data_IF_608426680985
#
_entry.id   IF_608426680985
#
_cell.length_a   1.000
_cell.length_b   1.000
_cell.length_c   1.000
_cell.angle_alpha   90.00
_cell.angle_beta   90.00
_cell.angle_gamma   90.00
#
_symmetry.space_group_name_H-M   'P 1'
#
loop_
_entity.id
_entity.type
_entity.pdbx_description
1 polymer ?
#
# COMPACT_ATOMS: atom_id res chain seq x y z
N UNK A 1 -5.61 15.96 -17.62
CA UNK A 1 -6.37 16.65 -16.78
C UNK A 1 -7.94 16.44 -17.59
N UNK A 2 -8.12 16.85 -18.87
CA UNK A 2 -9.79 17.18 -19.22
C UNK A 2 -10.10 16.16 -19.69
N UNK A 3 -9.52 14.55 -20.36
CA UNK A 3 -10.11 13.60 -20.76
C UNK A 3 -10.71 12.97 -19.51
N UNK A 4 -9.95 12.72 -18.19
CA UNK A 4 -10.27 12.77 -17.34
C UNK A 4 -11.31 13.07 -16.37
N UNK A 5 -11.15 13.89 -16.45
CA UNK A 5 -11.81 15.06 -15.85
C UNK A 5 -13.65 14.21 -16.51
N UNK A 6 -14.22 14.17 -17.39
CA UNK A 6 -15.39 13.68 -18.47
C UNK A 6 -15.14 12.41 -18.27
N UNK A 7 -14.68 11.66 -17.91
CA UNK A 7 -14.63 10.38 -17.24
C UNK A 7 -15.13 10.20 -16.11
N UNK A 8 -14.41 11.03 -15.18
CA UNK A 8 -15.15 11.17 -13.47
C UNK A 8 -16.33 11.55 -13.77
N UNK A 9 -16.54 12.51 -14.08
CA UNK A 9 -18.22 12.81 -14.25
C UNK A 9 -19.07 11.57 -14.51
N UNK A 10 -18.97 10.52 -15.27
CA UNK A 10 -19.45 9.68 -15.70
C UNK A 10 -19.69 8.31 -14.93
N UNK A 11 -18.72 8.47 -13.65
CA UNK A 11 -18.19 7.60 -12.47
C UNK A 11 -20.07 6.95 -11.64
N UNK A 12 -20.49 7.96 -11.25
CA UNK A 12 -22.06 7.44 -10.94
C UNK A 12 -23.28 7.39 -12.10
N UNK A 13 -24.13 6.71 -11.69
CA UNK A 13 -25.19 6.65 -12.45
C UNK A 13 -26.17 7.54 -12.32
N UNK A 14 -25.87 8.71 -11.97
CA UNK A 14 -26.95 9.91 -11.33
C UNK A 14 -25.92 11.04 -11.58
N UNK A 15 -24.59 10.96 -12.69
CA UNK A 15 -23.92 12.08 -12.74
C UNK A 15 -24.70 13.52 -13.08
N UNK A 16 -24.88 14.95 -13.53
CA UNK A 16 -25.13 15.89 -13.93
C UNK A 16 -25.09 15.63 -15.30
N UNK A 17 -25.78 15.62 -16.35
CA UNK A 17 -25.55 15.85 -17.78
C UNK A 17 -25.70 17.12 -18.14
N UNK A 18 -25.80 18.37 -17.28
CA UNK A 18 -25.08 19.66 -18.08
C UNK A 18 -24.17 19.41 -17.88
N UNK A 19 -23.98 19.23 -16.78
CA UNK A 19 -21.81 19.58 -15.80
C UNK A 19 -21.13 18.51 -17.69
N UNK A 20 -21.37 17.38 -17.75
CA UNK A 20 -20.92 16.35 -18.80
C UNK A 20 -20.91 17.15 -20.09
N UNK A 21 -22.10 17.35 -20.39
CA UNK A 21 -22.15 18.19 -21.62
C UNK A 21 -21.49 19.60 -21.91
N UNK A 22 -20.81 19.88 -20.58
CA UNK A 22 -19.99 21.47 -20.63
C UNK A 22 -18.62 20.62 -20.52
N UNK A 23 -18.54 19.86 -19.75
CA UNK A 23 -17.15 18.96 -19.85
C UNK A 23 -16.63 18.70 -21.13
N UNK A 24 -17.69 18.16 -22.25
CA UNK A 24 -18.04 17.28 -23.46
C UNK A 24 -17.34 18.60 -24.53
N UNK A 25 -17.97 19.72 -24.56
CA UNK A 25 -17.62 21.04 -24.99
C UNK A 25 -16.81 21.75 -24.85
N UNK A 26 -16.12 21.18 -23.70
CA UNK A 26 -14.62 22.03 -23.38
C UNK A 26 -13.34 20.97 -23.85
N UNK A 27 -14.15 19.31 -24.01
CA UNK A 27 -12.50 18.66 -24.78
C UNK A 27 -13.02 18.69 -26.10
N UNK A 28 -13.76 19.10 -26.58
CA UNK A 28 -14.29 19.13 -27.95
C UNK A 28 -13.22 20.07 -28.60
N UNK A 29 -13.30 21.72 -28.24
CA UNK A 29 -12.81 22.82 -28.23
C UNK A 29 -11.52 22.80 -28.32
N UNK A 30 -11.04 22.00 -27.03
CA UNK A 30 -9.14 21.97 -26.48
C UNK A 30 -8.69 20.95 -28.14
N UNK A 31 -9.01 19.79 -27.91
CA UNK A 31 -9.36 18.76 -29.35
C UNK A 31 -9.18 19.56 -30.54
N UNK A 32 -10.15 20.40 -31.42
CA UNK A 32 -9.63 20.80 -32.19
C UNK A 32 -8.80 21.79 -32.04
N UNK A 33 -8.96 22.97 -31.37
CA UNK A 33 -7.49 23.81 -31.60
C UNK A 33 -5.81 22.87 -31.59
N UNK A 34 -6.31 21.50 -30.87
CA UNK A 34 -4.68 21.00 -31.25
C UNK A 34 -4.42 20.53 -31.97
N UNK A 35 -5.64 19.88 -33.18
CA UNK A 35 -5.69 18.84 -34.25
C UNK A 35 -4.92 20.42 -35.01
N UNK A 36 -5.50 21.65 -34.48
CA UNK A 36 -5.46 22.56 -36.19
C UNK A 36 -4.27 23.25 -36.02
N UNK A 37 -3.58 23.06 -35.28
CA UNK A 37 -2.01 23.56 -34.28
C UNK A 37 -1.21 22.43 -34.93
N UNK A 38 -1.16 20.81 -34.76
CA UNK A 38 -0.11 20.11 -34.19
C UNK A 38 -0.58 18.70 -35.34
N UNK A 39 -1.79 18.69 -35.71
CA UNK A 39 -2.47 17.48 -36.11
C UNK A 39 -2.80 16.28 -34.78
N UNK A 40 -3.31 15.21 -35.75
CA UNK A 40 -3.97 14.08 -34.97
C UNK A 40 -2.88 13.66 -33.96
N UNK A 41 -3.40 13.31 -32.73
CA UNK A 41 -2.83 12.67 -31.49
C UNK A 41 -2.24 11.77 -32.10
N UNK A 42 -2.53 10.71 -32.84
CA UNK A 42 -2.01 9.63 -32.90
C UNK A 42 -1.00 9.26 -34.20
N UNK A 43 -1.15 11.04 -34.64
CA UNK A 43 -0.15 10.98 -35.98
C UNK A 43 1.45 10.74 -35.67
N UNK A 44 2.22 9.51 -36.27
CA UNK A 44 3.54 8.81 -35.82
C UNK A 44 4.29 10.09 -35.34
N UNK A 45 4.16 11.41 -35.64
CA UNK A 45 5.41 11.95 -35.28
C UNK A 45 4.59 12.80 -33.66
N UNK A 46 3.31 12.70 -33.24
CA UNK A 46 3.13 13.03 -32.01
C UNK A 46 2.98 11.88 -31.02
N UNK A 47 2.63 10.87 -31.56
CA UNK A 47 2.75 9.47 -30.69
C UNK A 47 4.16 9.72 -30.46
N UNK A 48 5.50 9.90 -30.99
CA UNK A 48 6.78 9.39 -30.71
C UNK A 48 6.85 10.70 -29.34
N UNK A 49 6.46 11.46 -29.34
CA UNK A 49 6.66 12.43 -28.50
C UNK A 49 5.89 11.96 -27.18
N UNK A 50 4.78 11.60 -27.18
CA UNK A 50 3.88 10.95 -25.96
C UNK A 50 4.14 9.55 -25.87
N UNK A 51 5.16 8.79 -26.55
CA UNK A 51 5.28 7.44 -26.11
C UNK A 51 6.11 7.19 -24.68
N UNK A 52 6.35 7.98 -24.20
CA UNK A 52 6.96 8.05 -22.46
C UNK A 52 6.20 8.29 -21.62
N UNK A 53 4.65 8.88 -22.14
CA UNK A 53 3.69 9.40 -21.12
C UNK A 53 2.81 8.05 -21.13
N UNK A 54 2.88 7.77 -19.52
CA UNK A 54 1.79 6.67 -18.70
C UNK A 54 0.65 7.34 -19.43
N UNK A 55 0.04 8.22 -19.70
CA UNK A 55 -1.74 8.91 -20.21
C UNK A 55 -1.35 8.59 -21.50
N UNK A 56 -0.62 8.72 -22.03
CA UNK A 56 -0.97 8.34 -23.47
C UNK A 56 -2.39 7.46 -24.04
N UNK A 57 -1.85 6.69 -23.79
CA UNK A 57 -2.85 5.87 -24.17
C UNK A 57 -4.34 5.79 -24.21
N UNK A 58 -4.74 6.77 -22.60
CA UNK A 58 -6.33 7.38 -22.33
C UNK A 58 -6.00 8.80 -23.44
N UNK A 59 -5.56 9.18 -24.28
CA UNK A 59 -5.56 10.09 -24.78
C UNK A 59 -5.61 9.66 -26.49
N UNK A 60 -4.83 8.89 -26.77
CA UNK A 60 -4.92 8.33 -27.71
C UNK A 60 -6.19 7.40 -28.33
N UNK A 61 -6.90 7.29 -27.43
CA UNK A 61 -8.23 6.66 -27.15
C UNK A 61 -9.28 7.19 -27.43
N UNK A 62 -8.91 8.82 -27.95
CA UNK A 62 -9.71 10.08 -28.46
C UNK A 62 -10.03 9.69 -29.80
N UNK A 63 -8.63 9.19 -30.55
CA UNK A 63 -8.98 8.87 -32.28
C UNK A 63 -8.87 7.36 -32.49
N UNK A 64 -9.73 7.06 -33.53
CA UNK A 64 -10.26 6.16 -34.60
C UNK A 64 -9.64 5.92 -35.42
N UNK A 65 -9.04 5.17 -35.86
CA UNK A 65 -8.68 5.00 -37.74
C UNK A 65 -9.45 4.74 -38.39
N UNK A 66 -9.28 5.03 -39.42
CA UNK A 66 -10.38 5.31 -40.40
C UNK A 66 -9.79 5.04 -41.80
N UNK A 67 -10.07 4.05 -42.67
CA UNK A 67 -9.31 4.12 -44.26
C UNK A 67 -9.75 4.91 -45.10
N UNK A 68 -8.52 5.96 -45.31
CA UNK A 68 -9.03 7.24 -46.72
C UNK A 68 -10.10 7.02 -47.47
N UNK A 69 -11.32 7.37 -47.75
CA UNK A 69 -12.33 6.93 -48.33
C UNK A 69 -12.02 7.22 -49.76
N UNK A 70 -11.24 8.21 -50.67
CA UNK A 70 -9.81 8.36 -51.76
C UNK A 70 -8.95 7.42 -52.27
N UNK A 71 -8.05 6.63 -50.82
CA UNK A 71 -7.16 5.93 -51.03
C UNK A 71 -7.05 4.85 -49.36
N UNK A 72 -7.93 3.39 -50.44
CA UNK A 72 -7.64 2.55 -48.77
C UNK A 72 -6.10 1.83 -48.67
N UNK A 73 -5.38 2.28 -49.18
CA UNK A 73 -3.93 2.36 -48.55
C UNK A 73 -3.14 3.43 -47.18
N UNK A 74 -3.92 4.62 -46.79
CA UNK A 74 -3.73 5.27 -46.36
C UNK A 74 -4.76 5.45 -44.80
N UNK A 75 -4.44 5.18 -43.53
CA UNK A 75 -5.17 5.70 -42.85
C UNK A 75 -5.02 6.94 -42.37
N UNK A 76 -6.80 7.30 -41.80
CA UNK A 76 -7.04 9.09 -41.25
C UNK A 76 -7.63 8.80 -39.90
N UNK A 77 -7.69 9.26 -39.48
CA UNK A 77 -8.15 9.64 -38.07
C UNK A 77 -9.27 10.83 -38.05
N UNK A 78 -10.49 10.33 -37.08
CA UNK A 78 -11.34 10.82 -36.80
C UNK A 78 -11.73 10.66 -35.05
N UNK A 79 -12.25 11.66 -35.11
CA UNK A 79 -13.21 11.58 -33.31
C UNK A 79 -13.82 10.65 -33.11
N UNK A 80 -13.34 9.81 -31.92
CA UNK A 80 -14.05 8.45 -31.35
C UNK A 80 -15.16 8.71 -30.80
N UNK A 81 -16.05 7.86 -30.58
CA UNK A 81 -17.31 8.27 -29.67
C UNK A 81 -17.69 8.76 -28.28
N UNK A 82 -15.90 8.76 -28.15
CA UNK A 82 -15.98 9.79 -26.06
C UNK A 82 -16.10 11.05 -26.46
N UNK A 83 -15.94 11.85 -27.76
CA UNK A 83 -16.51 13.08 -27.83
C UNK A 83 -18.10 13.66 -28.32
N UNK A 84 -18.96 12.16 -28.46
CA UNK A 84 -20.32 12.41 -28.51
C UNK A 84 -21.14 11.85 -27.23
N UNK A 85 -20.72 10.93 -27.21
CA UNK A 85 -21.58 10.33 -25.83
C UNK A 85 -21.10 9.90 -24.44
N UNK A 86 -21.56 9.30 -23.68
CA UNK A 86 -20.73 8.92 -22.15
C UNK A 86 -20.55 7.44 -22.68
N UNK A 87 -18.95 7.08 -22.62
CA UNK A 87 -18.95 5.95 -22.69
C UNK A 87 -18.67 4.61 -21.72
N UNK A 88 -18.10 5.67 -20.14
CA UNK A 88 -18.24 4.85 -19.43
C UNK A 88 -19.46 4.06 -18.41
N UNK A 89 -19.89 3.08 -18.27
CA UNK A 89 -20.70 2.32 -17.73
C UNK A 89 -20.60 2.53 -16.12
N UNK A 90 -21.45 3.37 -15.39
CA UNK A 90 -21.42 3.71 -14.04
C UNK A 90 -21.28 2.37 -13.21
N UNK A 91 -20.87 2.05 -12.15
CA UNK A 91 -21.39 0.83 -11.69
C UNK A 91 -22.22 1.14 -10.83
N UNK A 92 -23.21 0.19 -11.35
CA UNK A 92 -24.28 -0.05 -10.70
C UNK A 92 -24.20 -0.38 -9.61
N UNK A 93 -24.23 -0.19 -8.26
CA UNK A 93 -24.53 -1.23 -6.97
C UNK A 93 -25.96 -2.07 -7.24
N UNK A 94 -25.09 -3.36 -7.51
CA UNK A 94 -25.77 -4.58 -7.42
C UNK A 94 -26.90 -4.53 -6.30
N UNK A 95 -28.00 -4.47 -6.02
CA UNK A 95 -28.77 -5.18 -4.98
C UNK A 95 -28.88 -6.45 -4.62
N UNK A 96 -28.21 -6.85 -3.53
CA UNK A 96 -28.48 -8.06 -3.15
C UNK A 96 -28.77 -8.62 -2.20
N UNK A 97 -29.01 -9.78 -1.42
CA UNK A 97 -30.13 -10.70 -1.18
C UNK A 97 -29.58 -10.92 0.48
N UNK A 98 -28.22 -10.81 0.44
CA UNK A 98 -27.54 -11.21 1.71
C UNK A 98 -26.44 -10.21 2.60
N UNK A 99 -26.60 -10.45 3.69
CA UNK A 99 -25.55 -9.46 4.38
C UNK A 99 -23.67 -9.79 3.79
N UNK A 100 -23.86 -11.12 3.83
CA UNK A 100 -22.60 -11.91 2.84
C UNK A 100 -22.01 -11.33 1.48
N UNK A 101 -23.27 -11.27 0.56
CA UNK A 101 -23.10 -10.53 -0.58
C UNK A 101 -23.08 -9.17 -0.35
N UNK A 102 -23.46 -8.07 0.28
CA UNK A 102 -23.25 -7.16 0.99
C UNK A 102 -22.09 -6.74 1.14
N UNK A 103 -21.50 -7.59 2.58
CA UNK A 103 -19.72 -7.82 2.58
C UNK A 103 -19.14 -7.78 1.74
N UNK A 104 -18.85 -8.72 0.30
CA UNK A 104 -18.26 -8.87 -0.59
C UNK A 104 -17.96 -8.25 -1.63
N UNK A 105 -19.03 -7.21 -1.70
CA UNK A 105 -19.46 -6.10 -2.49
C UNK A 105 -18.57 -4.89 -1.78
N UNK A 106 -18.65 -4.58 -0.38
CA UNK A 106 -17.60 -3.70 0.50
C UNK A 106 -16.20 -4.13 0.03
N UNK A 107 -15.91 -5.24 0.53
CA UNK A 107 -14.98 -6.03 -0.01
C UNK A 107 -14.09 -5.73 -1.11
N UNK A 108 -14.64 -6.36 -2.33
CA UNK A 108 -14.23 -5.69 -3.61
C UNK A 108 -14.23 -4.25 -4.16
N UNK A 109 -14.52 -3.16 -3.39
CA UNK A 109 -14.36 -1.78 -3.28
C UNK A 109 -13.26 -0.98 -2.44
N UNK A 110 -12.83 -2.23 -1.55
CA UNK A 110 -11.48 -2.20 -0.72
C UNK A 110 -11.98 -1.79 0.53
N UNK A 111 -13.00 -1.33 0.91
CA UNK A 111 -13.71 -0.26 2.30
C UNK A 111 -13.82 -1.30 3.49
N UNK A 112 -13.22 -2.74 3.58
CA UNK A 112 -13.31 -3.60 4.73
C UNK A 112 -14.81 -3.98 4.97
N UNK A 113 -15.01 -3.58 6.38
CA UNK A 113 -16.36 -4.04 6.94
C UNK A 113 -17.10 -2.56 6.91
N UNK A 114 -17.65 -1.93 5.99
CA UNK A 114 -18.21 -0.72 5.72
C UNK A 114 -19.86 -1.22 5.99
N UNK A 115 -20.33 -0.63 6.87
CA UNK A 115 -22.00 -1.35 7.33
C UNK A 115 -22.56 -0.07 6.10
N UNK A 116 -22.09 1.15 6.13
CA UNK A 116 -22.68 1.87 5.47
C UNK A 116 -22.94 1.89 3.95
N UNK A 117 -22.44 1.06 3.10
CA UNK A 117 -22.11 0.65 1.67
C UNK A 117 -22.88 -0.77 2.12
N UNK A 118 -22.88 -1.22 3.08
CA UNK A 118 -23.39 -2.45 2.90
C UNK A 118 -25.19 -2.66 2.89
N UNK A 119 -25.59 -1.40 3.83
CA UNK A 119 -26.76 -1.00 3.70
C UNK A 119 -27.33 -0.50 3.12
N UNK A 120 -26.79 0.29 1.81
CA UNK A 120 -27.09 0.76 0.52
C UNK A 120 -26.84 -0.22 -0.76
N UNK A 121 -26.68 -1.42 -0.40
CA UNK A 121 -26.78 -2.45 -1.45
C UNK A 121 -27.85 -3.61 -1.05
N UNK A 122 -28.05 -3.56 0.51
CA UNK A 122 -28.85 -4.95 1.02
C UNK A 122 -29.96 -3.66 1.88
N UNK A 123 -31.32 -3.69 1.21
CA UNK A 123 -32.33 -2.68 1.56
C UNK A 123 -33.16 -3.37 2.60
N UNK A 124 -33.33 -2.60 3.24
CA UNK A 124 -34.30 -3.16 5.04
C UNK A 124 -32.99 -3.39 5.98
N UNK A 125 -31.65 -3.68 6.26
CA UNK A 125 -31.12 -3.90 6.45
C UNK A 125 -30.33 -3.43 7.41
N UNK A 126 -30.93 -3.20 8.75
CA UNK A 126 -29.97 -2.42 9.71
C UNK A 126 -28.08 -2.91 10.54
N UNK A 127 -27.30 -2.28 11.06
CA UNK A 127 -26.08 -2.80 11.63
C UNK A 127 -26.41 -3.90 12.38
N UNK A 128 -27.35 -3.89 13.37
CA UNK A 128 -28.00 -5.06 14.12
C UNK A 128 -27.97 -6.29 13.12
N UNK A 129 -28.92 -6.54 12.44
CA UNK A 129 -29.31 -7.58 11.59
C UNK A 129 -27.97 -7.72 10.55
N UNK A 130 -27.27 -6.97 9.71
CA UNK A 130 -25.93 -7.55 9.35
C UNK A 130 -24.93 -8.39 10.30
N UNK A 131 -24.89 -7.66 11.53
CA UNK A 131 -23.98 -8.30 12.79
C UNK A 131 -24.38 -9.62 13.30
N UNK A 132 -26.03 -9.99 13.29
CA UNK A 132 -26.71 -10.91 13.41
C UNK A 132 -26.06 -12.01 12.05
N UNK A 133 -26.95 -11.68 11.17
CA UNK A 133 -26.62 -12.39 9.89
C UNK A 133 -25.14 -12.64 9.25
N UNK A 134 -24.02 -11.79 9.39
CA UNK A 134 -22.90 -12.22 8.95
C UNK A 134 -21.94 -12.98 10.53
N UNK A 135 -22.42 -12.74 11.74
CA UNK A 135 -22.33 -13.74 12.90
C UNK A 135 -20.35 -13.88 12.88
N UNK A 136 -20.57 -15.30 12.34
CA UNK A 136 -18.56 -15.33 12.95
C UNK A 136 -17.85 -14.73 11.66
N UNK A 137 -18.16 -14.19 10.53
CA UNK A 137 -17.26 -13.68 9.64
C UNK A 137 -16.77 -12.31 9.45
N UNK A 138 -17.33 -11.59 10.64
CA UNK A 138 -16.43 -10.33 11.61
C UNK A 138 -16.58 -10.36 12.87
N UNK A 139 -15.35 -9.88 13.25
CA UNK A 139 -15.14 -9.75 14.60
C UNK A 139 -14.69 -8.48 15.06
N UNK A 140 -15.00 -7.87 16.05
CA UNK A 140 -14.51 -6.66 16.41
C UNK A 140 -12.87 -6.50 16.37
N UNK A 141 -12.37 -4.94 15.66
CA UNK A 141 -11.07 -4.71 16.36
C UNK A 141 -10.87 -4.33 17.93
N UNK A 142 -9.81 -5.43 18.23
CA UNK A 142 -10.36 -5.37 19.78
C UNK A 142 -8.95 -4.32 20.08
N UNK A 143 -7.49 -3.82 19.09
CA UNK A 143 -6.87 -3.03 19.30
C UNK A 143 -7.41 -1.60 19.07
N UNK A 144 -8.72 -1.12 18.24
CA UNK A 144 -9.17 -0.11 18.19
C UNK A 144 -10.22 0.25 19.39
N UNK A 145 -10.89 -1.09 19.69
CA UNK A 145 -12.00 -0.87 20.86
C UNK A 145 -11.34 -0.85 21.99
N UNK A 146 -9.94 -1.54 22.38
CA UNK A 146 -9.12 -1.02 23.69
C UNK A 146 -8.73 0.33 23.62
N UNK A 147 -8.40 0.96 22.19
CA UNK A 147 -7.75 2.33 22.34
C UNK A 147 -9.42 3.67 22.30
N UNK A 148 -10.25 3.46 21.71
CA UNK A 148 -11.13 4.62 21.62
C UNK A 148 -12.32 3.92 22.39
N UNK A 149 -12.65 3.15 23.14
CA UNK A 149 -13.95 2.35 23.39
C UNK A 149 -15.42 2.41 22.49
N UNK A 150 -14.79 2.55 21.12
CA UNK A 150 -15.64 2.72 20.21
C UNK A 150 -15.59 1.21 19.45
N UNK A 151 -16.82 0.14 19.39
CA UNK A 151 -16.61 -0.92 18.48
C UNK A 151 -16.98 -0.73 16.64
N UNK A 152 -15.99 -1.02 16.22
CA UNK A 152 -15.50 -1.39 15.23
C UNK A 152 -15.34 -2.81 14.28
N UNK A 153 -15.36 -3.15 13.09
CA UNK A 153 -15.85 -4.47 12.81
C UNK A 153 -14.42 -4.77 11.81
N UNK A 154 -14.18 -5.65 11.80
CA UNK A 154 -13.23 -6.37 10.91
C UNK A 154 -13.38 -7.29 10.15
N UNK A 155 -13.20 -8.11 9.26
CA UNK A 155 -13.32 -9.61 8.59
C UNK A 155 -12.86 -10.35 9.34
N UNK A 156 -12.92 -11.79 10.01
CA UNK A 156 -12.40 -12.62 10.90
C UNK A 156 -11.14 -12.87 10.29
N UNK A 157 -10.61 -13.31 8.63
CA UNK A 157 -9.17 -13.31 8.53
C UNK A 157 -8.32 -12.35 9.18
N UNK A 158 -8.77 -10.74 8.93
CA UNK A 158 -8.00 -9.50 9.25
C UNK A 158 -8.04 -9.71 10.75
N UNK A 159 -8.82 -10.02 11.92
CA UNK A 159 -8.73 -9.78 13.06
C UNK A 159 -7.51 -11.30 13.48
N UNK A 160 -7.62 -11.92 13.15
CA UNK A 160 -6.43 -13.44 13.02
C UNK A 160 -5.21 -13.08 12.70
N UNK A 161 -4.99 -12.01 12.27
CA UNK A 161 -3.80 -11.48 11.01
C UNK A 161 -3.26 -11.03 11.89
N UNK A 162 -1.76 -10.65 12.26
CA UNK A 162 -0.49 -9.39 12.39
C UNK A 162 -0.71 -9.83 13.83
N UNK A 163 -0.13 -8.86 14.75
CA UNK A 163 0.67 -9.75 16.02
C UNK A 163 -0.66 -10.08 16.71
N UNK A 164 -1.44 -11.04 16.76
CA UNK A 164 -2.43 -12.27 17.08
C UNK A 164 -1.90 -12.18 18.75
N UNK A 165 -0.93 -12.22 19.37
CA UNK A 165 -0.17 -12.22 20.52
C UNK A 165 -1.17 -11.00 21.52
N UNK A 166 -0.32 -9.81 20.90
CA UNK A 166 -1.15 -8.55 21.72
C UNK A 166 -2.31 -8.78 21.51
N UNK A 167 -3.63 -8.91 20.53
CA UNK A 167 -4.68 -9.18 19.87
C UNK A 167 -5.46 -9.72 21.12
N UNK A 168 -4.68 -11.51 21.43
CA UNK A 168 -5.14 -12.28 22.32
C UNK A 168 -5.01 -11.11 23.78
N UNK A 169 -4.01 -10.78 23.87
CA UNK A 169 -3.74 -10.49 25.33
C UNK A 169 -4.42 -8.90 26.21
N UNK A 170 -5.01 -8.10 24.67
CA UNK A 170 -6.31 -7.24 25.02
C UNK A 170 -7.39 -7.69 25.38
N UNK A 171 -7.76 -9.00 24.44
CA UNK A 171 -8.99 -9.39 25.01
C UNK A 171 -9.15 -10.42 25.46
N UNK A 172 -7.83 -10.91 26.64
CA UNK A 172 -8.20 -11.35 27.74
C UNK A 172 -8.33 -10.41 28.76
N UNK A 173 -7.20 -9.39 28.51
CA UNK A 173 -7.57 -8.19 29.69
C UNK A 173 -9.09 -7.16 29.89
N UNK A 174 -9.95 -7.72 28.18
CA UNK A 174 -11.35 -7.30 28.75
C UNK A 174 -12.29 -8.01 29.20
N UNK A 175 -12.17 -9.84 29.21
CA UNK A 175 -12.64 -10.29 29.87
C UNK A 175 -12.49 -10.06 31.11
N UNK A 176 -10.95 -10.20 32.16
CA UNK A 176 -10.76 -10.05 33.13
C UNK A 176 -11.46 -8.38 33.82
N UNK A 177 -11.86 -7.37 33.04
CA UNK A 177 -12.27 -6.13 33.69
C UNK A 177 -14.00 -6.96 33.55
N UNK A 178 -14.62 -7.21 33.31
CA UNK A 178 -16.03 -7.77 33.03
C UNK A 178 -16.42 -6.87 31.72
N UNK A 179 -15.79 -6.60 31.02
CA UNK A 179 -16.49 -5.92 29.59
C UNK A 179 -17.33 -6.82 28.56
N UNK A 180 -18.52 -6.31 28.31
CA UNK A 180 -19.75 -7.40 27.63
C UNK A 180 -19.77 -6.52 26.51
N UNK A 181 -19.09 -6.14 25.41
CA UNK A 181 -19.38 -5.55 24.45
C UNK A 181 -19.26 -7.01 23.25
N UNK A 182 -18.49 -7.79 23.89
CA UNK A 182 -18.29 -9.51 23.15
C UNK A 182 -18.69 -10.26 24.07
N UNK A 183 -18.51 -11.76 23.66
CA UNK A 183 -17.98 -12.81 23.82
C UNK A 183 -16.57 -13.19 23.67
N UNK A 184 -16.02 -11.92 25.00
CA UNK A 184 -14.29 -11.95 24.85
C UNK A 184 -13.59 -13.48 25.44
N UNK A 185 -14.44 -14.81 26.15
CA UNK A 185 -14.09 -15.90 25.91
C UNK A 185 -13.71 -16.47 24.68
N UNK A 186 -14.41 -16.37 24.07
CA UNK A 186 -14.67 -16.87 22.58
C UNK A 186 -13.62 -16.42 21.76
N UNK A 187 -13.21 -14.72 22.02
CA UNK A 187 -11.94 -14.27 20.96
C UNK A 187 -11.11 -14.56 21.82
N UNK A 188 -10.40 -15.28 22.87
CA UNK A 188 -9.57 -15.57 23.10
C UNK A 188 -9.27 -17.07 22.52
N UNK A 189 -10.00 -18.15 22.49
CA UNK A 189 -10.46 -19.17 22.14
C UNK A 189 -9.82 -19.10 20.61
N UNK A 190 -10.32 -18.00 20.24
CA UNK A 190 -10.28 -17.45 18.65
C UNK A 190 -8.75 -17.39 18.42
N UNK A 191 -8.12 -16.63 19.14
CA UNK A 191 -6.60 -15.85 18.78
C UNK A 191 -5.87 -17.35 19.38
N UNK A 192 -5.68 -17.85 20.35
CA UNK A 192 -4.81 -19.15 20.46
C UNK A 192 -4.71 -20.45 19.42
N UNK A 193 -5.91 -20.01 18.93
CA UNK A 193 -6.21 -20.88 17.48
C UNK A 193 -4.69 -20.88 16.61
N UNK A 194 -4.60 -19.31 16.09
CA UNK A 194 -3.85 -18.92 15.35
C UNK A 194 -2.97 -18.47 16.00
N UNK A 195 -2.35 -18.53 16.96
CA UNK A 195 -0.55 -18.55 17.65
C UNK A 195 0.27 -19.01 16.99
N UNK A 196 1.12 -18.85 16.10
CA UNK A 196 2.02 -19.57 15.78
C UNK A 196 3.45 -19.89 16.89
N UNK A 197 3.51 -21.14 16.63
CA UNK A 197 4.83 -21.48 17.48
C UNK A 197 5.77 -21.00 17.74
N UNK A 198 6.27 -20.95 19.12
CA UNK A 198 7.44 -20.04 19.24
C UNK A 198 8.65 -20.37 18.37
N UNK A 199 9.38 -19.53 17.64
CA UNK A 199 10.83 -19.90 17.07
C UNK A 199 11.58 -20.24 18.08
N UNK A 200 12.67 -20.99 18.12
CA UNK A 200 13.90 -21.29 19.00
C UNK A 200 14.74 -20.20 18.31
N UNK A 201 15.39 -20.26 19.43
CA UNK A 201 17.00 -18.97 18.86
C UNK A 201 17.72 -19.81 18.13
N UNK A 202 17.78 -21.29 18.50
CA UNK A 202 18.87 -22.06 16.90
C UNK A 202 18.04 -22.20 15.42
N UNK A 203 16.98 -21.87 15.42
CA UNK A 203 16.01 -22.37 14.09
C UNK A 203 16.35 -20.34 13.84
N UNK A 204 16.57 -19.46 14.47
CA UNK A 204 16.38 -18.20 13.60
C UNK A 204 17.98 -17.49 13.07
N UNK A 205 17.99 -18.25 12.14
CA UNK A 205 19.08 -17.42 11.02
C UNK A 205 19.39 -16.11 10.71
N UNK A 206 20.56 -15.45 11.27
CA UNK A 206 21.02 -14.19 10.97
C UNK A 206 22.28 -14.24 10.41
N UNK A 207 23.12 -13.19 9.43
CA UNK A 207 24.33 -12.65 9.51
C UNK A 207 24.51 -10.78 9.69
N UNK A 208 24.92 -10.31 9.74
CA UNK A 208 25.17 -8.69 10.59
C UNK A 208 24.96 -7.91 9.68
N UNK A 209 24.15 -8.37 7.80
CA UNK A 209 23.57 -8.11 7.16
C UNK A 209 22.05 -7.90 7.45
N UNK A 210 21.24 -8.68 8.08
CA UNK A 210 20.18 -8.96 8.52
C UNK A 210 18.81 -7.98 8.85
N UNK A 211 18.55 -7.60 7.91
CA UNK A 211 17.87 -6.56 7.78
C UNK A 211 16.57 -5.68 9.15
N UNK A 212 16.41 -7.20 9.73
CA UNK A 212 15.06 -7.24 10.28
C UNK A 212 16.30 -6.78 12.16
N UNK A 213 17.49 -6.74 11.94
CA UNK A 213 18.32 -6.66 13.05
C UNK A 213 18.50 -5.34 13.63
N UNK A 214 18.04 -4.57 14.59
CA UNK A 214 18.58 -3.15 14.42
C UNK A 214 19.95 -2.51 14.15
N UNK A 215 20.43 -1.79 13.55
CA UNK A 215 21.99 -1.18 13.78
C UNK A 215 22.46 -1.07 14.95
N UNK A 216 21.71 -0.30 16.13
CA UNK A 216 22.66 -0.62 17.24
C UNK A 216 22.82 -1.78 17.54
N UNK A 217 21.98 -3.39 17.68
CA UNK A 217 22.31 -4.40 18.06
C UNK A 217 23.56 -4.76 17.19
N UNK A 218 23.80 -4.28 15.93
CA UNK A 218 25.33 -5.10 15.52
C UNK A 218 26.06 -4.08 15.93
N UNK A 219 25.63 -2.37 16.19
CA UNK A 219 26.61 -1.51 16.40
C UNK A 219 27.33 -1.78 18.19
N UNK A 220 26.51 -2.48 18.73
CA UNK A 220 27.21 -2.83 19.96
C UNK A 220 27.79 -4.15 20.10
N UNK A 221 27.26 -4.96 19.64
CA UNK A 221 27.87 -6.25 18.86
C UNK A 221 29.69 -5.93 18.70
N UNK A 222 29.71 -5.17 17.54
CA UNK A 222 30.69 -4.74 17.00
C UNK A 222 31.86 -3.88 17.65
N UNK A 223 31.11 -3.20 19.14
CA UNK A 223 32.21 -2.87 20.12
C UNK A 223 32.30 -3.67 21.32
N UNK A 224 32.12 -4.53 21.58
CA UNK A 224 31.68 -5.48 22.18
C UNK A 224 32.72 -6.92 21.61
N UNK A 225 32.87 -7.05 20.30
CA UNK A 225 34.28 -8.00 19.83
C UNK A 225 35.74 -7.41 19.33
N UNK A 226 35.13 -5.67 18.76
CA UNK A 226 36.23 -5.27 18.07
C UNK A 226 36.54 -4.44 19.24
N UNK A 227 35.87 -4.12 20.21
CA UNK A 227 36.24 -3.35 21.44
C UNK A 227 37.10 -4.04 22.62
N UNK A 228 37.98 -2.63 23.15
CA UNK A 228 38.55 -3.02 24.55
C UNK A 228 37.68 -2.37 25.62
N UNK A 229 36.74 -1.29 25.14
CA UNK A 229 35.61 -1.21 26.29
C UNK A 229 34.83 -2.27 26.36
N UNK A 230 35.00 -2.69 28.00
CA UNK A 230 34.56 -3.44 29.01
C UNK A 230 33.77 -2.91 29.24
N UNK A 231 33.18 -1.65 29.84
CA UNK A 231 32.62 -0.57 30.01
C UNK A 231 31.07 -0.05 29.05
N UNK A 232 31.27 -0.38 27.84
CA UNK A 232 30.43 -0.19 27.28
C UNK A 232 29.03 -0.79 27.20
N UNK A 233 27.57 -0.09 26.99
CA UNK A 233 26.29 -0.53 27.40
C UNK A 233 25.53 -0.58 25.90
N UNK A 234 24.38 -1.04 26.16
CA UNK A 234 23.67 -0.84 24.96
C UNK A 234 22.92 0.31 24.64
N UNK A 235 22.93 0.75 25.39
CA UNK A 235 22.06 2.19 25.79
C UNK A 235 22.84 3.32 25.57
N UNK A 236 24.30 3.34 25.17
CA UNK A 236 25.24 3.86 24.43
C UNK A 236 25.31 4.47 23.43
N UNK A 237 25.07 5.94 22.73
CA UNK A 237 24.79 6.61 21.78
C UNK A 237 26.11 6.27 20.39
N UNK A 238 27.00 5.32 20.98
CA UNK A 238 27.99 5.05 20.76
C UNK A 238 28.10 4.29 19.43
N UNK A 239 26.80 3.43 20.19
CA UNK A 239 26.41 1.98 19.38
C UNK A 239 26.07 2.46 18.06
N UNK A 240 25.17 3.24 17.94
CA UNK A 240 24.02 4.13 16.54
C UNK A 240 24.92 4.91 15.17
N UNK A 241 26.56 4.72 16.01
CA UNK A 241 27.18 5.18 15.15
C UNK A 241 28.57 4.77 14.60
N UNK A 242 28.22 3.36 14.66
CA UNK A 242 29.25 2.53 14.27
C UNK A 242 28.47 1.64 12.65
N UNK A 243 27.47 1.53 12.05
CA UNK A 243 27.06 0.88 11.11
C UNK A 243 26.14 2.08 9.97
N UNK A 244 26.08 1.82 8.43
CA UNK A 244 26.03 2.10 7.62
C UNK A 244 24.93 2.00 6.87
N UNK A 245 23.61 2.40 6.40
CA UNK A 245 22.71 1.47 5.90
C UNK A 245 23.07 2.68 4.58
N UNK A 246 23.18 1.35 3.55
CA UNK A 246 23.06 1.93 1.93
C UNK A 246 22.17 1.10 1.04
N UNK A 247 21.74 1.27 -0.20
CA UNK A 247 20.77 0.71 -0.63
C UNK A 247 21.42 -0.62 -1.24
N UNK A 248 22.44 -1.19 -1.35
CA UNK A 248 23.38 -2.16 -1.40
C UNK A 248 23.52 -3.34 -0.04
N UNK A 249 22.94 -2.75 1.13
CA UNK A 249 23.06 -3.17 2.70
C UNK A 249 24.06 -2.22 3.57
N UNK A 250 24.35 -3.19 4.77
CA UNK A 250 24.97 -2.50 5.40
C UNK A 250 26.54 -2.57 5.66
N UNK A 251 27.17 -1.06 6.12
CA UNK A 251 28.70 -1.20 6.21
C UNK A 251 29.17 -1.18 7.33
N UNK A 252 30.61 -0.82 7.84
CA UNK A 252 30.79 -0.25 8.87
C UNK A 252 31.51 1.26 8.96
N UNK A 253 30.83 2.03 9.38
CA UNK A 253 31.36 3.42 9.71
C UNK A 253 32.75 3.85 9.28
N UNK A 254 33.20 4.65 8.53
CA UNK A 254 34.70 4.47 8.34
C UNK A 254 35.16 4.91 9.34
N UNK A 255 34.70 5.78 10.27
CA UNK A 255 35.23 6.90 11.53
C UNK A 255 35.53 5.45 12.79
N UNK A 256 34.55 4.31 12.58
CA UNK A 256 34.57 3.54 13.59
C UNK A 256 35.59 2.64 13.37
N UNK A 257 35.97 2.33 12.22
CA UNK A 257 37.05 1.24 11.26
C UNK A 257 38.26 2.33 11.78
N UNK A 258 38.63 3.36 11.60
CA UNK A 258 39.56 4.25 11.97
C UNK A 258 39.45 3.80 13.25
N UNK A 259 38.63 4.40 14.04
CA UNK A 259 38.96 4.04 15.89
C UNK A 259 39.87 2.93 16.41
N UNK A 260 39.21 1.79 15.68
CA UNK A 260 39.52 0.31 15.86
C UNK A 260 41.24 -0.17 15.90
N UNK A 261 41.71 0.59 14.14
CA UNK A 261 43.05 0.30 13.67
C UNK A 261 43.66 1.09 14.18
N UNK A 262 43.50 2.72 14.82
CA UNK A 262 44.18 3.48 15.44
C UNK A 262 44.70 3.31 17.42
N UNK A 263 44.06 1.54 17.55
CA UNK A 263 44.72 1.47 19.04
C UNK A 263 45.81 0.89 19.16
N UNK A 264 46.46 1.19 20.33
CA UNK A 264 47.89 1.52 20.35
C UNK A 264 48.05 -0.48 20.48
N UNK A 265 46.92 -1.17 20.62
CA UNK A 265 47.50 -2.76 20.78
C UNK A 265 47.20 -2.99 18.74
N UNK A 266 46.69 -2.51 18.36
CA UNK A 266 46.76 -2.91 16.92
C UNK A 266 47.91 -2.21 15.75
N UNK A 267 48.01 -1.30 16.79
CA UNK A 267 48.83 -0.90 16.35
C UNK A 267 50.44 -1.36 16.17
N UNK A 268 50.67 -1.87 17.45
CA UNK A 268 51.50 -2.90 18.06
C UNK A 268 51.93 -3.71 17.19
N UNK A 269 50.52 -4.70 16.87
CA UNK A 269 50.57 -5.98 16.35
C UNK A 269 50.90 -5.35 14.64
N UNK A 270 50.90 -4.38 14.28
CA UNK A 270 51.29 -4.26 12.82
C UNK A 270 49.73 -4.25 11.85
N UNK A 271 48.91 -4.47 12.76
CA UNK A 271 47.51 -4.98 11.73
C UNK A 271 46.77 -3.37 10.63
N UNK A 272 48.07 -2.09 11.21
CA UNK A 272 47.71 -1.33 10.06
C UNK A 272 47.94 -0.72 8.59
N UNK A 273 48.25 -2.19 7.90
CA UNK A 273 48.69 -2.37 6.74
C UNK A 273 48.03 -1.44 5.71
N UNK A 274 48.42 -1.19 4.78
CA UNK A 274 47.96 0.00 3.64
C UNK A 274 46.42 -0.27 3.58
N UNK A 275 45.33 0.39 4.16
CA UNK A 275 43.80 0.42 3.37
C UNK A 275 44.06 1.39 2.20
N UNK A 276 44.90 0.41 0.61
CA UNK A 276 44.28 1.10 -0.37
C UNK A 276 43.36 1.56 -0.64
N UNK A 277 42.35 2.92 -1.10
CA UNK A 277 41.55 3.40 -1.59
C UNK A 277 41.04 2.45 -2.70
N UNK A 278 40.25 1.49 -2.37
CA UNK A 278 39.41 1.14 -3.83
C UNK A 278 38.68 2.12 -4.36
N UNK A 279 39.44 3.34 -5.17
CA UNK A 279 38.55 3.89 -6.14
C UNK A 279 38.20 3.19 -6.99
N UNK A 280 36.91 2.43 -7.02
CA UNK A 280 35.97 2.65 -8.40
C UNK A 280 35.67 3.63 -9.02
N UNK A 281 36.64 3.52 -9.94
CA UNK A 281 35.61 4.82 -11.52
C UNK A 281 34.78 3.95 -11.81
#
# INVERSE_FOLDING_TARGET
MLYQDVIDIQATSDYDKDEFKLGLARLNTIYDHFVATYGFINLAANARLFERDDRYPLIASLEEEELDENDSSKIVYIKSEAFKKALVRPKKLKIVDSAYEALMTSLSEGRGVDFDLMMSVYPNSTKDTLVEELGTLIMIDVEWYQQSNVIAYEIKDAALAGDVRTKRDIAQSLLEKGDNAADWEWYVEQFEQVIPEDVLITDISFNLGSAWIPNRVVGYFAWKVLGDSHDMTFEDEACDNVITTTKIGRGIKQKFVNRIMNRQGNIKFGLREKLQVWTWT
#
